data_IF_313579812980
#
_entry.id   IF_313579812980
#
_cell.length_a   1.000
_cell.length_b   1.000
_cell.length_c   1.000
_cell.angle_alpha   90.00
_cell.angle_beta   90.00
_cell.angle_gamma   90.00
#
_symmetry.space_group_name_H-M   'P 1'
#
loop_
_entity.id
_entity.type
_entity.pdbx_description
1 polymer ?
2 non-polymer ?
3 water ?
#
# COMPACT_ATOMS: atom_id res chain seq x y z
N UNK A 2 1.89 27.94 3.76
CA UNK A 2 3.24 28.46 3.71
C UNK A 2 4.41 27.64 4.28
N UNK A 3 4.23 26.36 4.68
CA UNK A 3 5.41 25.55 4.98
C UNK A 3 6.23 25.35 3.72
N UNK A 4 7.55 25.41 3.86
CA UNK A 4 8.40 25.20 2.69
C UNK A 4 8.34 23.80 2.11
N UNK A 5 8.06 22.78 2.91
CA UNK A 5 7.91 21.42 2.41
C UNK A 5 6.65 20.80 2.99
N UNK A 6 5.94 20.01 2.19
CA UNK A 6 4.85 19.19 2.69
C UNK A 6 4.97 17.81 2.06
N UNK A 7 4.60 16.78 2.83
CA UNK A 7 4.59 15.41 2.33
C UNK A 7 3.42 14.71 3.01
N UNK A 8 2.33 14.55 2.28
CA UNK A 8 1.14 14.00 2.88
C UNK A 8 1.29 12.52 3.22
N UNK A 9 2.30 11.84 2.66
CA UNK A 9 2.58 10.47 3.11
C UNK A 9 2.89 10.44 4.60
N UNK A 10 3.57 11.47 5.10
CA UNK A 10 3.97 11.50 6.51
C UNK A 10 2.79 11.67 7.46
N UNK A 11 1.64 12.12 6.96
CA UNK A 11 0.42 12.25 7.75
C UNK A 11 -0.47 11.02 7.63
N UNK A 12 0.02 9.95 7.02
CA UNK A 12 -0.78 8.76 6.83
C UNK A 12 -1.95 8.91 5.88
N UNK A 13 -1.86 9.82 4.91
CA UNK A 13 -2.98 10.14 4.04
C UNK A 13 -2.85 9.58 2.62
N UNK A 14 -1.85 8.74 2.36
CA UNK A 14 -1.55 8.24 1.02
C UNK A 14 -1.43 6.72 1.07
N UNK A 15 -2.24 6.05 0.26
CA UNK A 15 -2.23 4.60 0.15
C UNK A 15 -1.03 4.12 -0.67
N UNK A 16 -0.85 2.80 -0.72
CA UNK A 16 0.25 2.22 -1.50
C UNK A 16 0.18 2.65 -2.96
N UNK A 17 1.36 2.76 -3.59
CA UNK A 17 1.44 3.03 -5.02
C UNK A 17 0.79 1.90 -5.80
N UNK A 18 -0.07 2.26 -6.76
CA UNK A 18 -0.74 1.28 -7.60
C UNK A 18 -0.04 1.12 -8.94
N UNK A 19 -0.48 0.12 -9.71
CA UNK A 19 0.14 -0.26 -10.99
C UNK A 19 -0.95 -0.36 -12.05
N UNK A 20 -1.02 0.65 -12.93
CA UNK A 20 -2.10 0.71 -13.91
C UNK A 20 -1.94 -0.29 -15.04
N UNK A 21 -0.70 -0.69 -15.35
CA UNK A 21 -0.50 -1.64 -16.44
C UNK A 21 -0.90 -1.08 -17.79
N UNK A 22 -1.45 -1.94 -18.63
CA UNK A 22 -1.74 -1.59 -20.01
C UNK A 22 -3.04 -0.82 -20.17
N UNK A 23 -3.70 -0.47 -19.08
CA UNK A 23 -4.97 0.25 -19.10
C UNK A 23 -4.72 1.72 -18.78
N UNK A 24 -5.12 2.60 -19.68
CA UNK A 24 -4.91 4.01 -19.45
C UNK A 24 -5.84 4.64 -18.43
N UNK A 25 -5.78 4.17 -17.18
CA UNK A 25 -6.70 4.61 -16.14
C UNK A 25 -6.01 5.49 -15.12
N UNK A 26 -4.97 6.23 -15.52
CA UNK A 26 -4.30 7.13 -14.60
C UNK A 26 -5.23 8.21 -14.05
N UNK A 27 -6.24 8.62 -14.84
CA UNK A 27 -7.27 9.53 -14.34
C UNK A 27 -8.02 8.96 -13.14
N UNK A 28 -8.28 7.65 -13.17
CA UNK A 28 -8.99 7.04 -12.05
C UNK A 28 -8.09 6.90 -10.82
N UNK A 29 -6.81 6.63 -11.03
CA UNK A 29 -5.91 6.55 -9.89
C UNK A 29 -5.69 7.92 -9.27
N UNK A 30 -5.54 8.95 -10.11
CA UNK A 30 -5.43 10.30 -9.60
C UNK A 30 -6.65 10.68 -8.77
N UNK A 31 -7.85 10.30 -9.22
CA UNK A 31 -9.08 10.65 -8.52
C UNK A 31 -9.17 9.95 -7.14
N UNK A 32 -9.08 8.62 -7.12
CA UNK A 32 -9.21 7.91 -5.84
C UNK A 32 -8.12 8.33 -4.86
N UNK A 33 -6.89 8.48 -5.34
CA UNK A 33 -5.80 8.95 -4.49
C UNK A 33 -6.11 10.25 -3.79
N UNK A 34 -6.66 11.22 -4.52
CA UNK A 34 -7.06 12.48 -3.90
C UNK A 34 -8.18 12.27 -2.88
N UNK A 35 -9.19 11.45 -3.22
CA UNK A 35 -10.31 11.20 -2.31
C UNK A 35 -9.87 10.41 -1.09
N UNK A 36 -8.97 9.44 -1.28
CA UNK A 36 -8.46 8.65 -0.16
C UNK A 36 -7.93 9.56 0.95
N UNK A 37 -7.21 10.63 0.58
CA UNK A 37 -6.66 11.53 1.59
C UNK A 37 -7.75 12.27 2.35
N UNK A 38 -8.77 12.75 1.63
CA UNK A 38 -9.89 13.39 2.31
C UNK A 38 -10.63 12.40 3.19
N UNK A 39 -10.68 11.14 2.78
CA UNK A 39 -11.31 10.11 3.61
C UNK A 39 -10.55 9.91 4.90
N UNK A 40 -9.22 9.89 4.83
CA UNK A 40 -8.40 9.68 6.01
C UNK A 40 -8.56 10.83 6.98
N UNK A 41 -8.52 12.06 6.48
CA UNK A 41 -8.69 13.23 7.32
C UNK A 41 -10.00 13.16 8.09
N UNK A 42 -11.09 12.79 7.42
CA UNK A 42 -12.40 12.83 8.09
C UNK A 42 -12.61 11.66 9.05
N UNK A 43 -12.19 10.45 8.68
CA UNK A 43 -12.56 9.26 9.44
C UNK A 43 -11.39 8.67 10.23
N UNK A 44 -10.16 9.05 9.92
CA UNK A 44 -8.99 8.43 10.51
C UNK A 44 -8.58 7.14 9.87
N UNK A 45 -9.31 6.65 8.87
CA UNK A 45 -9.02 5.37 8.26
C UNK A 45 -8.38 5.58 6.89
N UNK A 46 -7.30 4.85 6.63
CA UNK A 46 -6.62 4.87 5.34
C UNK A 46 -7.09 3.64 4.60
N UNK A 47 -7.90 3.82 3.55
CA UNK A 47 -8.37 2.69 2.77
C UNK A 47 -8.30 3.07 1.28
N UNK A 48 -7.64 2.20 0.50
CA UNK A 48 -7.56 2.40 -0.93
C UNK A 48 -8.95 2.34 -1.52
N UNK A 49 -9.25 3.27 -2.42
CA UNK A 49 -10.54 3.29 -3.09
C UNK A 49 -10.42 2.69 -4.49
N UNK A 50 -11.56 2.24 -5.02
CA UNK A 50 -11.60 1.38 -6.20
C UNK A 50 -11.48 2.22 -7.48
N UNK A 51 -10.28 2.23 -8.08
CA UNK A 51 -10.12 2.80 -9.43
C UNK A 51 -10.94 2.04 -10.47
N UNK A 52 -11.11 0.73 -10.29
CA UNK A 52 -11.86 -0.06 -11.26
C UNK A 52 -13.31 0.38 -11.30
N UNK A 53 -13.87 0.71 -10.12
CA UNK A 53 -15.22 1.27 -10.00
C UNK A 53 -15.40 2.47 -10.93
N UNK A 54 -14.38 3.34 -11.00
CA UNK A 54 -14.44 4.51 -11.87
C UNK A 54 -14.32 4.12 -13.34
N UNK A 55 -13.38 3.22 -13.64
CA UNK A 55 -13.19 2.77 -15.02
C UNK A 55 -14.48 2.16 -15.57
N UNK A 56 -15.14 1.32 -14.77
CA UNK A 56 -16.31 0.58 -15.22
C UNK A 56 -17.60 1.38 -15.15
N UNK A 57 -17.68 2.38 -14.28
CA UNK A 57 -18.94 3.04 -14.00
C UNK A 57 -18.94 4.53 -14.31
N UNK A 58 -17.80 5.22 -14.20
CA UNK A 58 -17.74 6.62 -14.56
C UNK A 58 -17.40 6.69 -16.04
N UNK A 59 -18.40 6.38 -16.86
CA UNK A 59 -18.21 6.19 -18.29
C UNK A 59 -18.83 7.30 -19.15
N UNK A 60 -19.76 6.93 -20.03
CA UNK A 60 -20.11 7.84 -21.12
C UNK A 60 -20.84 9.09 -20.63
N UNK A 61 -21.71 8.98 -19.63
CA UNK A 61 -22.34 10.19 -19.10
C UNK A 61 -21.30 11.19 -18.61
N UNK A 62 -20.13 10.72 -18.21
CA UNK A 62 -19.11 11.57 -17.62
C UNK A 62 -17.98 11.90 -18.59
N UNK A 63 -18.17 11.64 -19.88
CA UNK A 63 -17.16 11.94 -20.87
C UNK A 63 -15.91 11.09 -20.77
N UNK A 64 -15.98 9.98 -20.06
CA UNK A 64 -14.82 9.13 -19.87
C UNK A 64 -14.89 7.87 -20.73
N UNK A 65 -13.74 7.22 -20.90
CA UNK A 65 -13.59 6.12 -21.83
C UNK A 65 -12.85 4.96 -21.20
N UNK A 66 -13.04 4.74 -19.91
CA UNK A 66 -12.40 3.64 -19.22
C UNK A 66 -10.90 3.60 -19.47
N UNK A 67 -10.41 2.47 -20.00
CA UNK A 67 -8.98 2.31 -20.24
C UNK A 67 -8.44 3.21 -21.34
N UNK A 68 -9.30 3.92 -22.06
CA UNK A 68 -8.84 4.87 -23.07
C UNK A 68 -8.89 6.32 -22.62
N UNK A 69 -9.07 6.58 -21.32
CA UNK A 69 -8.89 7.91 -20.76
C UNK A 69 -10.10 8.39 -19.98
N UNK A 70 -9.89 9.47 -19.25
CA UNK A 70 -10.97 10.06 -18.48
C UNK A 70 -10.52 11.33 -17.80
N UNK A 71 -11.50 12.01 -17.20
CA UNK A 71 -11.27 13.19 -16.37
C UNK A 71 -11.40 12.82 -14.90
N UNK A 72 -10.54 13.44 -14.07
CA UNK A 72 -10.69 13.31 -12.63
C UNK A 72 -11.92 14.07 -12.12
N UNK A 73 -12.22 15.24 -12.70
CA UNK A 73 -13.36 16.01 -12.23
C UNK A 73 -14.68 15.27 -12.44
N UNK A 74 -14.87 14.65 -13.61
CA UNK A 74 -16.11 13.90 -13.83
C UNK A 74 -16.09 12.58 -13.08
N UNK A 75 -14.92 12.02 -12.80
CA UNK A 75 -14.85 10.90 -11.87
C UNK A 75 -15.39 11.30 -10.50
N UNK A 76 -14.91 12.44 -9.99
CA UNK A 76 -15.45 13.02 -8.76
C UNK A 76 -16.95 13.17 -8.86
N UNK A 77 -17.42 13.74 -9.97
CA UNK A 77 -18.86 13.96 -10.14
C UNK A 77 -19.63 12.65 -10.10
N UNK A 78 -19.08 11.59 -10.72
CA UNK A 78 -19.72 10.27 -10.65
C UNK A 78 -19.88 9.82 -9.21
N UNK A 79 -18.85 10.02 -8.38
CA UNK A 79 -18.95 9.60 -6.98
C UNK A 79 -20.04 10.37 -6.26
N UNK A 80 -20.14 11.69 -6.54
CA UNK A 80 -21.23 12.50 -5.99
C UNK A 80 -22.58 11.98 -6.47
N UNK A 81 -22.73 11.81 -7.78
CA UNK A 81 -23.99 11.32 -8.32
C UNK A 81 -24.33 9.94 -7.76
N UNK A 82 -23.35 9.04 -7.70
CA UNK A 82 -23.55 7.66 -7.28
C UNK A 82 -23.73 7.53 -5.79
N UNK A 83 -23.49 8.60 -5.03
CA UNK A 83 -23.55 8.54 -3.57
C UNK A 83 -22.58 7.49 -3.03
N UNK A 84 -21.50 7.23 -3.73
CA UNK A 84 -20.51 6.33 -3.17
C UNK A 84 -19.52 5.82 -4.18
N UNK A 85 -18.42 5.28 -3.65
CA UNK A 85 -17.40 4.56 -4.40
C UNK A 85 -16.97 3.36 -3.55
N UNK A 86 -16.76 2.21 -4.20
CA UNK A 86 -16.42 1.01 -3.46
C UNK A 86 -14.95 1.03 -3.03
N UNK A 87 -14.67 0.25 -1.98
CA UNK A 87 -13.27 0.06 -1.60
C UNK A 87 -12.55 -0.68 -2.72
N UNK A 88 -11.25 -0.41 -2.85
CA UNK A 88 -10.42 -1.16 -3.78
C UNK A 88 -10.40 -2.64 -3.42
N UNK A 89 -10.35 -2.97 -2.13
CA UNK A 89 -10.33 -4.37 -1.72
C UNK A 89 -11.53 -5.13 -2.27
N UNK A 90 -12.72 -4.52 -2.19
CA UNK A 90 -13.94 -5.18 -2.64
C UNK A 90 -14.11 -5.14 -4.15
N UNK A 91 -13.46 -4.20 -4.83
CA UNK A 91 -13.67 -3.98 -6.27
C UNK A 91 -12.30 -3.71 -6.88
N UNK A 92 -11.47 -4.75 -6.96
CA UNK A 92 -10.04 -4.54 -7.21
C UNK A 92 -9.76 -4.27 -8.68
N UNK A 93 -8.54 -3.79 -8.92
CA UNK A 93 -8.16 -3.30 -10.23
C UNK A 93 -7.74 -4.46 -11.16
N UNK A 94 -8.36 -4.51 -12.35
CA UNK A 94 -8.11 -5.56 -13.33
C UNK A 94 -7.44 -5.05 -14.59
N UNK A 95 -7.22 -3.74 -14.70
CA UNK A 95 -6.61 -3.11 -15.88
C UNK A 95 -7.30 -3.51 -17.17
N UNK A 96 -8.63 -3.48 -17.18
CA UNK A 96 -9.39 -3.65 -18.40
C UNK A 96 -10.77 -3.03 -18.22
N UNK A 97 -11.48 -2.85 -19.34
CA UNK A 97 -12.84 -2.32 -19.29
C UNK A 97 -13.82 -3.44 -18.98
N UNK A 98 -14.58 -3.29 -17.89
CA UNK A 98 -15.54 -4.28 -17.43
C UNK A 98 -16.90 -3.61 -17.25
N UNK A 99 -17.93 -4.45 -17.10
CA UNK A 99 -19.24 -3.94 -16.73
C UNK A 99 -19.19 -3.29 -15.35
N UNK A 100 -19.99 -2.24 -15.18
CA UNK A 100 -20.08 -1.61 -13.87
C UNK A 100 -20.59 -2.61 -12.84
N UNK A 101 -19.84 -2.77 -11.75
CA UNK A 101 -20.23 -3.70 -10.70
C UNK A 101 -20.34 -3.01 -9.34
N UNK A 102 -20.67 -1.72 -9.34
CA UNK A 102 -20.81 -1.01 -8.08
C UNK A 102 -21.83 -1.68 -7.17
N UNK A 103 -21.48 -1.83 -5.90
CA UNK A 103 -22.36 -2.37 -4.87
C UNK A 103 -22.29 -1.47 -3.65
N UNK A 104 -23.40 -0.82 -3.31
CA UNK A 104 -23.40 0.08 -2.16
C UNK A 104 -23.05 -0.64 -0.85
N UNK A 105 -23.30 -1.95 -0.78
CA UNK A 105 -22.96 -2.71 0.42
C UNK A 105 -21.49 -2.52 0.80
N UNK A 106 -20.62 -2.31 -0.18
CA UNK A 106 -19.18 -2.18 0.05
C UNK A 106 -18.70 -0.74 -0.13
N UNK A 107 -19.61 0.23 -0.10
CA UNK A 107 -19.24 1.63 -0.13
C UNK A 107 -18.19 1.92 0.92
N UNK A 108 -17.09 2.54 0.49
CA UNK A 108 -16.04 2.92 1.42
C UNK A 108 -15.82 4.41 1.51
N UNK A 109 -16.39 5.19 0.61
CA UNK A 109 -16.24 6.63 0.70
C UNK A 109 -17.35 7.29 -0.09
N UNK A 110 -17.45 8.59 0.09
CA UNK A 110 -18.48 9.41 -0.50
C UNK A 110 -17.77 10.67 -1.00
N UNK A 111 -18.46 11.49 -1.79
CA UNK A 111 -17.86 12.74 -2.23
C UNK A 111 -18.91 13.84 -2.21
N UNK A 112 -18.57 14.98 -1.60
CA UNK A 112 -19.52 16.07 -1.46
C UNK A 112 -19.39 17.09 -2.57
N UNK A 113 -18.17 17.42 -2.96
CA UNK A 113 -17.94 18.47 -3.94
C UNK A 113 -16.52 18.29 -4.47
N UNK A 114 -16.19 19.04 -5.51
CA UNK A 114 -14.81 19.14 -5.95
C UNK A 114 -14.54 20.57 -6.42
N UNK A 115 -13.26 20.92 -6.44
CA UNK A 115 -12.79 22.26 -6.73
C UNK A 115 -11.70 22.18 -7.80
N UNK A 116 -11.79 23.04 -8.81
CA UNK A 116 -10.80 23.13 -9.87
C UNK A 116 -9.97 24.38 -9.65
N UNK A 117 -8.62 24.29 -9.85
CA UNK A 117 -7.74 25.42 -9.62
C UNK A 117 -7.38 26.13 -10.93
N UNK A 118 -7.08 27.43 -10.88
CA UNK A 118 -6.84 28.18 -12.11
C UNK A 118 -5.58 27.72 -12.85
N UNK A 119 -5.66 27.78 -14.17
CA UNK A 119 -4.61 27.26 -15.05
C UNK A 119 -3.26 27.93 -14.80
N UNK A 120 -2.22 27.11 -14.62
CA UNK A 120 -0.85 27.57 -14.56
C UNK A 120 -0.39 28.15 -13.22
N UNK A 121 -1.30 28.27 -12.25
CA UNK A 121 -0.99 28.98 -10.99
C UNK A 121 -0.30 28.01 -10.06
N UNK A 122 1.03 27.99 -10.11
CA UNK A 122 1.75 27.11 -9.20
C UNK A 122 1.72 27.63 -7.77
N UNK A 123 1.48 28.94 -7.58
CA UNK A 123 1.29 29.49 -6.23
C UNK A 123 -0.03 29.02 -5.63
N UNK A 124 -1.10 29.03 -6.41
CA UNK A 124 -2.37 28.53 -5.89
C UNK A 124 -2.29 27.03 -5.64
N UNK A 125 -1.56 26.29 -6.49
CA UNK A 125 -1.42 24.85 -6.28
C UNK A 125 -0.70 24.55 -4.98
N UNK A 126 0.38 25.28 -4.70
CA UNK A 126 1.13 25.10 -3.45
C UNK A 126 0.23 25.29 -2.24
N UNK A 127 -0.57 26.36 -2.26
CA UNK A 127 -1.49 26.63 -1.18
C UNK A 127 -2.49 25.49 -0.99
N UNK A 128 -3.10 25.03 -2.09
CA UNK A 128 -4.10 23.98 -1.94
C UNK A 128 -3.48 22.69 -1.39
N UNK A 129 -2.29 22.31 -1.87
CA UNK A 129 -1.64 21.10 -1.35
C UNK A 129 -1.35 21.26 0.15
N UNK A 130 -1.00 22.48 0.57
CA UNK A 130 -0.73 22.73 1.99
C UNK A 130 -2.00 22.79 2.81
N UNK A 131 -3.01 23.53 2.35
CA UNK A 131 -4.19 23.79 3.17
C UNK A 131 -5.36 22.84 2.89
N UNK A 132 -5.28 21.98 1.89
CA UNK A 132 -6.39 21.06 1.64
C UNK A 132 -5.96 19.60 1.57
N UNK A 133 -4.81 19.32 0.99
CA UNK A 133 -4.34 17.95 0.83
C UNK A 133 -3.89 17.64 -0.58
N UNK A 134 -3.69 16.37 -0.87
CA UNK A 134 -3.25 15.97 -2.22
C UNK A 134 -4.20 16.49 -3.29
N UNK A 135 -3.64 16.88 -4.44
CA UNK A 135 -4.38 17.49 -5.53
C UNK A 135 -4.20 16.64 -6.77
N UNK A 136 -5.30 16.27 -7.43
CA UNK A 136 -5.26 15.59 -8.72
C UNK A 136 -4.79 16.55 -9.80
N UNK A 137 -3.81 16.10 -10.60
CA UNK A 137 -3.29 16.92 -11.69
C UNK A 137 -2.99 16.01 -12.89
N UNK A 138 -2.91 16.63 -14.05
CA UNK A 138 -2.34 16.00 -15.22
C UNK A 138 -0.96 16.56 -15.48
N UNK A 139 -0.08 15.73 -16.04
CA UNK A 139 1.22 16.18 -16.51
C UNK A 139 1.41 15.69 -17.94
N UNK A 140 2.35 16.34 -18.63
CA UNK A 140 2.78 15.87 -19.95
C UNK A 140 3.85 14.83 -19.70
N UNK A 141 3.47 13.56 -19.83
CA UNK A 141 4.38 12.44 -19.58
C UNK A 141 4.91 11.79 -20.86
N UNK A 142 4.69 12.41 -22.02
CA UNK A 142 5.09 11.82 -23.31
C UNK A 142 6.55 12.18 -23.62
N UNK A 143 7.44 11.59 -22.84
CA UNK A 143 8.86 11.84 -22.98
C UNK A 143 9.62 10.62 -22.47
N UNK A 144 10.54 10.05 -23.24
CA UNK A 144 11.30 8.89 -22.73
C UNK A 144 11.89 9.14 -21.36
N UNK A 145 12.35 10.36 -21.11
CA UNK A 145 12.95 10.71 -19.84
C UNK A 145 11.99 10.52 -18.67
N UNK A 146 10.70 10.72 -18.89
CA UNK A 146 9.74 10.43 -17.84
C UNK A 146 9.75 8.94 -17.51
N UNK A 147 9.60 8.10 -18.53
CA UNK A 147 9.64 6.65 -18.33
C UNK A 147 10.95 6.22 -17.69
N UNK A 148 12.06 6.87 -18.04
CA UNK A 148 13.38 6.46 -17.56
C UNK A 148 13.76 7.10 -16.23
N UNK A 149 12.95 8.02 -15.72
CA UNK A 149 13.25 8.71 -14.48
C UNK A 149 13.57 7.74 -13.34
N UNK A 150 14.65 8.00 -12.63
CA UNK A 150 14.96 7.17 -11.49
C UNK A 150 15.00 7.93 -10.17
N UNK A 151 15.55 9.14 -10.15
CA UNK A 151 15.67 9.88 -8.90
C UNK A 151 15.95 11.37 -9.17
N UNK A 152 15.74 12.19 -8.15
CA UNK A 152 16.03 13.59 -8.25
C UNK A 152 14.83 14.41 -8.66
N UNK A 153 15.11 15.67 -8.98
CA UNK A 153 14.07 16.61 -9.43
C UNK A 153 14.02 16.53 -10.95
N UNK A 154 12.92 16.00 -11.48
CA UNK A 154 12.70 15.85 -12.91
C UNK A 154 12.55 17.21 -13.60
N UNK A 155 13.36 17.43 -14.63
CA UNK A 155 13.20 18.58 -15.51
C UNK A 155 13.44 18.12 -16.95
N UNK A 156 12.46 18.37 -17.80
CA UNK A 156 12.49 17.96 -19.20
C UNK A 156 12.36 19.19 -20.08
N UNK A 157 13.42 19.60 -20.79
CA UNK A 157 13.35 20.86 -21.55
C UNK A 157 12.30 20.86 -22.64
N UNK A 158 11.99 19.71 -23.24
CA UNK A 158 10.99 19.70 -24.31
C UNK A 158 9.60 19.40 -23.80
N UNK A 159 9.41 19.45 -22.48
CA UNK A 159 8.10 19.20 -21.91
C UNK A 159 7.15 20.35 -22.27
N UNK A 160 5.87 20.04 -22.42
CA UNK A 160 4.84 21.04 -22.73
C UNK A 160 3.88 21.20 -21.55
N UNK A 161 2.94 22.14 -21.68
CA UNK A 161 1.88 22.32 -20.69
C UNK A 161 0.61 21.53 -21.01
N UNK A 162 0.61 20.79 -22.13
CA UNK A 162 -0.52 19.96 -22.54
C UNK A 162 -0.46 18.62 -21.83
N UNK A 163 -1.38 18.38 -20.92
CA UNK A 163 -1.33 17.20 -20.06
C UNK A 163 -1.90 15.99 -20.81
N UNK A 164 -1.42 14.81 -20.42
CA UNK A 164 -1.89 13.56 -21.00
C UNK A 164 -1.85 12.40 -20.01
N UNK A 165 -1.44 12.62 -18.77
CA UNK A 165 -1.26 11.54 -17.80
C UNK A 165 -1.69 12.01 -16.43
N UNK A 166 -2.56 11.24 -15.76
CA UNK A 166 -3.06 11.62 -14.46
C UNK A 166 -2.15 11.17 -13.33
N UNK A 167 -1.84 12.10 -12.43
CA UNK A 167 -1.00 11.85 -11.27
C UNK A 167 -1.59 12.60 -10.07
N UNK A 168 -0.93 12.44 -8.92
CA UNK A 168 -1.38 13.01 -7.64
C UNK A 168 -0.23 13.80 -7.02
N UNK A 169 -0.47 15.09 -6.74
CA UNK A 169 0.49 15.90 -6.01
C UNK A 169 0.22 15.72 -4.53
N UNK A 170 1.10 14.99 -3.84
CA UNK A 170 0.96 14.75 -2.40
C UNK A 170 1.92 15.60 -1.58
N UNK A 171 2.69 16.47 -2.21
CA UNK A 171 3.56 17.34 -1.45
C UNK A 171 4.36 18.25 -2.35
N UNK A 172 5.33 18.93 -1.73
CA UNK A 172 6.27 19.79 -2.44
C UNK A 172 7.43 20.08 -1.51
N UNK A 173 8.50 20.62 -2.08
CA UNK A 173 9.64 21.04 -1.28
C UNK A 173 10.76 21.51 -2.17
N UNK A 174 11.99 21.38 -1.67
CA UNK A 174 13.15 21.83 -2.41
C UNK A 174 14.33 20.93 -2.06
N UNK A 175 15.11 20.56 -3.06
CA UNK A 175 16.33 19.80 -2.82
C UNK A 175 17.47 20.74 -3.18
N UNK A 176 18.15 21.26 -2.15
CA UNK A 176 19.30 22.15 -2.31
C UNK A 176 18.97 23.29 -3.28
N UNK A 177 17.79 23.89 -3.08
CA UNK A 177 17.38 25.01 -3.90
C UNK A 177 16.61 24.68 -5.17
N UNK A 178 16.51 23.39 -5.54
CA UNK A 178 15.69 22.98 -6.66
C UNK A 178 14.29 22.71 -6.13
N UNK A 179 13.36 23.63 -6.42
CA UNK A 179 11.99 23.41 -5.95
C UNK A 179 11.31 22.33 -6.78
N UNK A 180 10.56 21.45 -6.13
CA UNK A 180 9.92 20.35 -6.83
C UNK A 180 8.49 20.14 -6.33
N UNK A 181 7.72 19.42 -7.14
CA UNK A 181 6.45 18.86 -6.68
C UNK A 181 6.64 17.39 -6.36
N UNK A 182 6.05 16.94 -5.25
CA UNK A 182 6.12 15.53 -4.88
C UNK A 182 4.89 14.84 -5.46
N UNK A 183 5.13 13.92 -6.40
CA UNK A 183 4.07 13.36 -7.22
C UNK A 183 4.00 11.84 -7.05
N UNK A 184 2.80 11.35 -6.74
CA UNK A 184 2.52 9.93 -6.73
C UNK A 184 2.09 9.49 -8.12
N UNK A 185 2.81 8.54 -8.71
CA UNK A 185 2.44 7.99 -10.00
C UNK A 185 1.69 6.68 -9.78
N UNK A 186 1.25 6.07 -10.89
CA UNK A 186 0.56 4.77 -10.85
C UNK A 186 1.23 3.77 -11.78
N UNK A 187 2.55 3.68 -11.68
CA UNK A 187 3.30 2.71 -12.48
C UNK A 187 4.01 1.70 -11.60
N UNK A 188 3.48 1.46 -10.40
CA UNK A 188 4.07 0.51 -9.48
C UNK A 188 5.29 1.05 -8.76
N UNK A 189 5.81 0.21 -7.86
CA UNK A 189 6.89 0.60 -6.98
C UNK A 189 8.22 0.75 -7.68
N UNK A 190 8.42 0.09 -8.83
CA UNK A 190 9.70 0.12 -9.52
C UNK A 190 9.94 1.41 -10.32
N UNK A 191 8.90 2.18 -10.58
CA UNK A 191 9.09 3.48 -11.23
C UNK A 191 9.68 4.50 -10.25
N UNK A 192 10.69 5.25 -10.70
CA UNK A 192 11.17 6.43 -10.01
C UNK A 192 11.59 6.18 -8.58
N UNK A 193 11.18 7.07 -7.68
CA UNK A 193 11.53 6.96 -6.28
C UNK A 193 10.37 6.25 -5.57
N UNK A 194 10.45 4.93 -5.56
CA UNK A 194 9.45 4.07 -4.93
C UNK A 194 8.04 4.39 -5.42
N UNK A 195 7.92 4.64 -6.72
CA UNK A 195 6.64 4.94 -7.33
C UNK A 195 6.32 6.41 -7.40
N UNK A 196 7.20 7.28 -6.87
CA UNK A 196 7.03 8.72 -6.82
C UNK A 196 8.01 9.40 -7.78
N UNK A 197 7.64 10.59 -8.22
CA UNK A 197 8.54 11.43 -8.99
C UNK A 197 8.47 12.86 -8.43
N UNK A 198 9.64 13.45 -8.21
CA UNK A 198 9.74 14.86 -7.88
C UNK A 198 9.97 15.66 -9.17
N UNK A 199 9.03 16.53 -9.49
CA UNK A 199 9.00 17.27 -10.74
C UNK A 199 9.24 18.75 -10.48
N UNK A 200 9.97 19.40 -11.39
CA UNK A 200 10.38 20.78 -11.18
C UNK A 200 9.18 21.67 -10.89
N UNK A 201 9.34 22.57 -9.92
CA UNK A 201 8.30 23.46 -9.47
C UNK A 201 8.76 24.91 -9.67
N UNK A 202 7.80 25.79 -9.99
CA UNK A 202 8.06 27.20 -10.29
C UNK A 202 8.99 27.36 -11.50
N UNK A 203 8.79 26.51 -12.52
CA UNK A 203 9.47 26.65 -13.80
C UNK A 203 8.47 26.86 -14.93
N UNK A 204 7.60 27.85 -14.80
CA UNK A 204 6.63 28.12 -15.83
C UNK A 204 5.66 27.00 -16.15
N UNK A 205 5.08 26.37 -15.12
CA UNK A 205 4.11 25.29 -15.28
C UNK A 205 4.75 24.10 -16.01
N UNK A 206 5.87 23.65 -15.48
CA UNK A 206 6.66 22.61 -16.14
C UNK A 206 5.86 21.32 -16.30
N UNK A 207 5.89 20.76 -17.51
CA UNK A 207 5.13 19.57 -17.87
C UNK A 207 3.65 19.74 -17.62
N UNK A 208 3.20 21.00 -17.48
CA UNK A 208 1.81 21.33 -17.26
C UNK A 208 1.23 20.87 -15.94
N UNK A 209 2.07 20.72 -14.91
CA UNK A 209 1.62 20.13 -13.64
C UNK A 209 0.46 20.91 -13.04
N UNK A 210 0.45 22.24 -13.21
CA UNK A 210 -0.61 23.09 -12.66
C UNK A 210 -1.61 23.54 -13.71
N UNK A 211 -1.70 22.85 -14.85
CA UNK A 211 -2.66 23.25 -15.87
C UNK A 211 -4.09 22.98 -15.41
N UNK A 212 -4.38 21.77 -14.91
CA UNK A 212 -5.74 21.40 -14.53
C UNK A 212 -5.75 20.66 -13.19
N UNK A 213 -5.46 21.36 -12.08
CA UNK A 213 -5.57 20.72 -10.76
C UNK A 213 -7.01 20.64 -10.32
N UNK A 214 -7.35 19.56 -9.62
CA UNK A 214 -8.63 19.48 -8.93
C UNK A 214 -8.50 18.64 -7.66
N UNK A 215 -9.40 18.89 -6.71
CA UNK A 215 -9.36 18.09 -5.49
C UNK A 215 -10.78 17.91 -4.98
N UNK A 216 -11.10 16.74 -4.39
CA UNK A 216 -12.46 16.53 -3.87
C UNK A 216 -12.56 16.83 -2.39
N UNK A 217 -13.77 16.86 -1.83
CA UNK A 217 -13.95 17.01 -0.39
C UNK A 217 -15.10 16.16 0.10
N UNK A 218 -14.97 15.69 1.34
CA UNK A 218 -16.03 14.96 2.03
C UNK A 218 -16.43 15.80 3.23
N UNK A 219 -17.63 16.38 3.16
CA UNK A 219 -18.09 17.33 4.15
C UNK A 219 -18.82 16.64 5.30
N UNK A 220 -18.89 17.31 6.44
CA UNK A 220 -19.72 16.86 7.54
C UNK A 220 -21.19 17.00 7.14
N UNK B 2 -13.22 -24.44 17.77
CA UNK B 2 -12.56 -23.46 16.88
C UNK B 2 -13.45 -23.19 15.66
N UNK B 3 -13.47 -21.93 15.21
CA UNK B 3 -14.19 -21.62 13.96
C UNK B 3 -13.56 -22.30 12.76
N UNK B 4 -14.41 -22.81 11.87
CA UNK B 4 -13.95 -23.45 10.65
C UNK B 4 -13.23 -22.48 9.72
N UNK B 5 -13.59 -21.20 9.75
CA UNK B 5 -12.95 -20.19 8.93
C UNK B 5 -12.64 -18.95 9.76
N UNK B 6 -11.49 -18.33 9.49
CA UNK B 6 -11.09 -17.04 10.05
C UNK B 6 -10.52 -16.19 8.93
N UNK B 7 -10.80 -14.88 8.96
CA UNK B 7 -10.20 -13.93 8.01
C UNK B 7 -10.10 -12.59 8.72
N UNK B 8 -8.89 -12.26 9.15
CA UNK B 8 -8.72 -11.07 9.99
C UNK B 8 -8.89 -9.77 9.22
N UNK B 9 -8.86 -9.82 7.88
CA UNK B 9 -9.23 -8.63 7.11
C UNK B 9 -10.65 -8.19 7.43
N UNK B 10 -11.54 -9.15 7.75
CA UNK B 10 -12.93 -8.81 8.04
C UNK B 10 -13.07 -7.94 9.28
N UNK B 11 -12.07 -7.93 10.15
CA UNK B 11 -12.10 -7.15 11.37
C UNK B 11 -11.31 -5.84 11.25
N UNK B 12 -10.86 -5.49 10.05
CA UNK B 12 -10.03 -4.31 9.85
C UNK B 12 -8.64 -4.38 10.46
N UNK B 13 -8.07 -5.57 10.57
CA UNK B 13 -6.81 -5.75 11.28
C UNK B 13 -5.61 -5.93 10.35
N UNK B 14 -5.78 -5.74 9.06
CA UNK B 14 -4.73 -6.04 8.09
C UNK B 14 -4.52 -4.82 7.21
N UNK B 15 -3.30 -4.29 7.21
CA UNK B 15 -2.96 -3.17 6.36
C UNK B 15 -2.84 -3.61 4.90
N UNK B 16 -2.68 -2.61 4.04
CA UNK B 16 -2.52 -2.85 2.62
C UNK B 16 -1.30 -3.73 2.34
N UNK B 17 -1.41 -4.56 1.30
CA UNK B 17 -0.27 -5.37 0.90
C UNK B 17 0.87 -4.46 0.47
N UNK B 18 2.08 -4.76 0.95
CA UNK B 18 3.28 -4.00 0.60
C UNK B 18 4.07 -4.72 -0.50
N UNK B 19 5.09 -4.05 -1.00
CA UNK B 19 5.91 -4.52 -2.13
C UNK B 19 7.37 -4.39 -1.73
N UNK B 20 8.00 -5.52 -1.40
CA UNK B 20 9.36 -5.51 -0.87
C UNK B 20 10.42 -5.22 -1.94
N UNK B 21 10.13 -5.48 -3.21
CA UNK B 21 11.09 -5.23 -4.27
C UNK B 21 12.32 -6.12 -4.15
N UNK B 22 13.47 -5.57 -4.57
CA UNK B 22 14.69 -6.34 -4.64
C UNK B 22 15.39 -6.51 -3.29
N UNK B 23 14.79 -6.01 -2.22
CA UNK B 23 15.32 -6.15 -0.87
C UNK B 23 14.59 -7.29 -0.17
N UNK B 24 15.34 -8.32 0.23
CA UNK B 24 14.76 -9.49 0.88
C UNK B 24 14.36 -9.23 2.32
N UNK B 25 13.40 -8.33 2.50
CA UNK B 25 12.96 -7.91 3.83
C UNK B 25 11.58 -8.48 4.17
N UNK B 26 11.23 -9.64 3.60
CA UNK B 26 9.92 -10.24 3.93
C UNK B 26 9.81 -10.57 5.42
N UNK B 27 10.93 -10.91 6.07
CA UNK B 27 10.93 -11.06 7.52
C UNK B 27 10.46 -9.79 8.23
N UNK B 28 10.82 -8.62 7.70
CA UNK B 28 10.40 -7.35 8.31
C UNK B 28 8.94 -7.06 8.05
N UNK B 29 8.45 -7.41 6.85
CA UNK B 29 7.04 -7.21 6.56
C UNK B 29 6.17 -8.18 7.36
N UNK B 30 6.63 -9.43 7.49
CA UNK B 30 5.90 -10.39 8.33
C UNK B 30 5.79 -9.90 9.77
N UNK B 31 6.86 -9.31 10.30
CA UNK B 31 6.87 -8.83 11.68
C UNK B 31 5.90 -7.66 11.87
N UNK B 32 6.08 -6.56 11.12
CA UNK B 32 5.18 -5.42 11.29
C UNK B 32 3.74 -5.83 11.03
N UNK B 33 3.50 -6.67 10.02
CA UNK B 33 2.15 -7.13 9.75
C UNK B 33 1.47 -7.74 10.96
N UNK B 34 2.18 -8.62 11.67
CA UNK B 34 1.63 -9.24 12.88
C UNK B 34 1.37 -8.22 13.99
N UNK B 35 2.31 -7.29 14.19
CA UNK B 35 2.15 -6.27 15.21
C UNK B 35 1.02 -5.31 14.86
N UNK B 36 0.90 -4.95 13.57
CA UNK B 36 -0.16 -4.06 13.14
C UNK B 36 -1.52 -4.55 13.61
N UNK B 37 -1.76 -5.86 13.50
CA UNK B 37 -3.04 -6.42 13.94
C UNK B 37 -3.22 -6.26 15.45
N UNK B 38 -2.16 -6.53 16.21
CA UNK B 38 -2.24 -6.33 17.66
C UNK B 38 -2.44 -4.85 18.01
N UNK B 39 -1.88 -3.94 17.21
CA UNK B 39 -2.09 -2.52 17.44
C UNK B 39 -3.56 -2.15 17.23
N UNK B 40 -4.18 -2.71 16.18
CA UNK B 40 -5.57 -2.43 15.88
C UNK B 40 -6.48 -2.96 16.99
N UNK B 41 -6.24 -4.18 17.43
CA UNK B 41 -7.03 -4.76 18.52
C UNK B 41 -7.05 -3.84 19.73
N UNK B 42 -5.87 -3.31 20.11
CA UNK B 42 -5.75 -2.55 21.33
C UNK B 42 -6.28 -1.12 21.20
N UNK B 43 -6.01 -0.45 20.08
CA UNK B 43 -6.29 0.97 19.98
C UNK B 43 -7.44 1.33 19.07
N UNK B 44 -7.91 0.40 18.23
CA UNK B 44 -8.89 0.72 17.22
C UNK B 44 -8.33 1.35 15.97
N UNK B 45 -7.02 1.59 15.92
CA UNK B 45 -6.39 2.28 14.81
C UNK B 45 -5.59 1.29 13.97
N UNK B 46 -5.80 1.34 12.65
CA UNK B 46 -5.04 0.55 11.68
C UNK B 46 -4.00 1.46 11.04
N UNK B 47 -2.73 1.22 11.33
CA UNK B 47 -1.65 2.04 10.79
C UNK B 47 -0.50 1.11 10.37
N UNK B 48 -0.01 1.30 9.14
CA UNK B 48 1.13 0.53 8.67
C UNK B 48 2.36 0.90 9.47
N UNK B 49 3.10 -0.11 9.92
CA UNK B 49 4.32 0.09 10.68
C UNK B 49 5.53 -0.05 9.76
N UNK B 50 6.64 0.54 10.19
CA UNK B 50 7.81 0.76 9.35
C UNK B 50 8.64 -0.51 9.28
N UNK B 51 8.52 -1.24 8.16
CA UNK B 51 9.43 -2.34 7.87
C UNK B 51 10.87 -1.87 7.76
N UNK B 52 11.08 -0.65 7.24
CA UNK B 52 12.43 -0.11 7.09
C UNK B 52 13.12 0.10 8.44
N UNK B 53 12.36 0.54 9.45
CA UNK B 53 12.84 0.62 10.81
C UNK B 53 13.47 -0.69 11.28
N UNK B 54 12.86 -1.82 10.90
CA UNK B 54 13.41 -3.14 11.24
C UNK B 54 14.67 -3.42 10.42
N UNK B 55 14.62 -3.15 9.12
CA UNK B 55 15.74 -3.38 8.23
C UNK B 55 16.99 -2.61 8.69
N UNK B 56 16.81 -1.33 9.03
CA UNK B 56 17.94 -0.45 9.35
C UNK B 56 18.44 -0.62 10.78
N UNK B 57 17.59 -1.05 11.70
CA UNK B 57 17.91 -0.97 13.12
C UNK B 57 17.95 -2.32 13.80
N UNK B 58 17.15 -3.29 13.36
CA UNK B 58 17.21 -4.64 13.93
C UNK B 58 18.23 -5.46 13.14
N UNK B 59 19.50 -5.18 13.44
CA UNK B 59 20.61 -5.68 12.64
C UNK B 59 21.44 -6.74 13.36
N UNK B 60 22.73 -6.48 13.58
CA UNK B 60 23.64 -7.54 13.97
C UNK B 60 23.37 -8.05 15.38
N UNK B 61 23.01 -7.14 16.31
CA UNK B 61 22.65 -7.55 17.67
C UNK B 61 21.50 -8.56 17.66
N UNK B 62 20.66 -8.51 16.64
CA UNK B 62 19.50 -9.37 16.54
C UNK B 62 19.69 -10.48 15.51
N UNK B 63 20.93 -10.70 15.06
CA UNK B 63 21.24 -11.74 14.10
C UNK B 63 20.65 -11.54 12.73
N UNK B 64 20.25 -10.32 12.41
CA UNK B 64 19.64 -10.03 11.13
C UNK B 64 20.62 -9.32 10.20
N UNK B 65 20.30 -9.33 8.92
CA UNK B 65 21.18 -8.84 7.87
C UNK B 65 20.42 -7.96 6.88
N UNK B 66 19.45 -7.19 7.37
CA UNK B 66 18.68 -6.29 6.54
C UNK B 66 18.09 -6.93 5.31
N UNK B 67 18.47 -6.39 4.13
CA UNK B 67 17.96 -6.87 2.85
C UNK B 67 18.46 -8.27 2.50
N UNK B 68 19.37 -8.85 3.29
CA UNK B 68 19.83 -10.21 3.09
C UNK B 68 19.23 -11.21 4.08
N UNK B 69 18.23 -10.81 4.84
CA UNK B 69 17.48 -11.74 5.68
C UNK B 69 17.41 -11.28 7.13
N UNK B 70 16.51 -11.95 7.86
CA UNK B 70 16.32 -11.68 9.28
C UNK B 70 15.28 -12.63 9.84
N UNK B 71 15.15 -12.61 11.18
CA UNK B 71 14.13 -13.37 11.89
C UNK B 71 13.00 -12.44 12.32
N UNK B 72 11.76 -12.93 12.28
CA UNK B 72 10.68 -12.13 12.83
C UNK B 72 10.78 -12.05 14.36
N UNK B 73 11.25 -13.13 15.02
CA UNK B 73 11.29 -13.14 16.49
C UNK B 73 12.23 -12.06 17.02
N UNK B 74 13.42 -11.94 16.45
CA UNK B 74 14.36 -10.92 16.90
C UNK B 74 13.94 -9.54 16.42
N UNK B 75 13.19 -9.45 15.32
CA UNK B 75 12.57 -8.19 14.97
C UNK B 75 11.64 -7.73 16.09
N UNK B 76 10.73 -8.60 16.54
CA UNK B 76 9.91 -8.34 17.70
C UNK B 76 10.76 -7.94 18.89
N UNK B 77 11.85 -8.68 19.12
CA UNK B 77 12.72 -8.40 20.25
C UNK B 77 13.33 -7.00 20.16
N UNK B 78 13.74 -6.59 18.96
CA UNK B 78 14.27 -5.24 18.79
C UNK B 78 13.22 -4.20 19.21
N UNK B 79 11.96 -4.41 18.82
CA UNK B 79 10.91 -3.46 19.17
C UNK B 79 10.74 -3.41 20.69
N UNK B 80 10.81 -4.57 21.36
CA UNK B 80 10.73 -4.58 22.82
C UNK B 80 11.89 -3.80 23.43
N UNK B 81 13.12 -4.12 23.01
CA UNK B 81 14.29 -3.42 23.51
C UNK B 81 14.24 -1.94 23.17
N UNK B 82 13.84 -1.61 21.94
CA UNK B 82 13.87 -0.24 21.47
C UNK B 82 12.78 0.62 22.08
N UNK B 83 11.84 0.00 22.79
CA UNK B 83 10.69 0.66 23.39
C UNK B 83 9.81 1.31 22.35
N UNK B 84 9.87 0.82 21.10
CA UNK B 84 9.01 1.34 20.05
C UNK B 84 9.40 0.99 18.62
N UNK B 85 8.44 1.21 17.71
CA UNK B 85 8.69 1.13 16.27
C UNK B 85 7.92 2.27 15.62
N UNK B 86 8.55 2.92 14.64
CA UNK B 86 7.96 4.06 13.96
C UNK B 86 6.87 3.62 12.99
N UNK B 87 5.96 4.54 12.69
CA UNK B 87 5.02 4.34 11.61
C UNK B 87 5.75 4.26 10.29
N UNK B 88 5.16 3.53 9.33
CA UNK B 88 5.66 3.57 7.97
C UNK B 88 5.63 4.99 7.42
N UNK B 89 4.58 5.75 7.75
CA UNK B 89 4.44 7.13 7.27
C UNK B 89 5.67 7.98 7.63
N UNK B 90 6.13 7.87 8.87
CA UNK B 90 7.30 8.66 9.28
C UNK B 90 8.60 8.06 8.78
N UNK B 91 8.63 6.75 8.53
CA UNK B 91 9.87 6.02 8.25
C UNK B 91 9.60 5.06 7.11
N UNK B 92 9.49 5.58 5.88
CA UNK B 92 8.97 4.77 4.77
C UNK B 92 9.99 3.79 4.21
N UNK B 93 9.47 2.84 3.42
CA UNK B 93 10.25 1.73 2.90
C UNK B 93 10.99 2.11 1.61
N UNK B 94 12.30 1.85 1.59
CA UNK B 94 13.14 2.19 0.45
C UNK B 94 13.75 0.97 -0.22
N UNK B 95 13.52 -0.23 0.31
CA UNK B 95 14.09 -1.46 -0.23
C UNK B 95 15.60 -1.33 -0.43
N UNK B 96 16.27 -0.80 0.60
CA UNK B 96 17.72 -0.85 0.68
C UNK B 96 18.13 -0.78 2.14
N UNK B 97 19.40 -1.09 2.39
CA UNK B 97 20.00 -1.02 3.72
C UNK B 97 20.42 0.43 4.00
N UNK B 98 19.94 1.00 5.10
CA UNK B 98 20.24 2.38 5.47
C UNK B 98 20.70 2.42 6.93
N UNK B 99 21.29 3.55 7.29
CA UNK B 99 21.59 3.82 8.69
C UNK B 99 20.29 3.86 9.46
N UNK B 100 20.34 3.40 10.71
CA UNK B 100 19.17 3.44 11.57
C UNK B 100 18.70 4.89 11.75
N UNK B 101 17.45 5.17 11.42
CA UNK B 101 16.89 6.50 11.56
C UNK B 101 15.70 6.52 12.50
N UNK B 102 15.65 5.58 13.44
CA UNK B 102 14.55 5.53 14.39
C UNK B 102 14.41 6.85 15.13
N UNK B 103 13.18 7.32 15.22
CA UNK B 103 12.87 8.57 15.93
C UNK B 103 11.69 8.29 16.84
N UNK B 104 11.92 8.32 18.16
CA UNK B 104 10.85 8.04 19.10
C UNK B 104 9.67 8.99 18.95
N UNK B 105 9.92 10.19 18.41
CA UNK B 105 8.85 11.16 18.20
C UNK B 105 7.70 10.56 17.39
N UNK B 106 8.01 9.67 16.45
CA UNK B 106 7.01 9.08 15.56
C UNK B 106 6.71 7.63 15.89
N UNK B 107 6.98 7.22 17.13
CA UNK B 107 6.57 5.91 17.61
C UNK B 107 5.10 5.68 17.30
N UNK B 108 4.79 4.58 16.62
CA UNK B 108 3.40 4.23 16.34
C UNK B 108 2.95 2.94 17.01
N UNK B 109 3.84 2.15 17.56
CA UNK B 109 3.47 0.92 18.25
C UNK B 109 4.60 0.50 19.19
N UNK B 110 4.28 -0.46 20.03
CA UNK B 110 5.18 -0.95 21.07
C UNK B 110 5.08 -2.47 21.05
N UNK B 111 5.96 -3.16 21.75
CA UNK B 111 5.80 -4.62 21.86
C UNK B 111 6.16 -5.07 23.26
N UNK B 112 5.28 -5.87 23.87
CA UNK B 112 5.52 -6.36 25.22
C UNK B 112 6.18 -7.74 25.21
N UNK B 113 5.76 -8.61 24.29
CA UNK B 113 6.25 -9.99 24.27
C UNK B 113 5.98 -10.57 22.89
N UNK B 114 6.55 -11.75 22.66
CA UNK B 114 6.22 -12.56 21.49
C UNK B 114 6.27 -14.02 21.89
N UNK B 115 5.58 -14.84 21.12
CA UNK B 115 5.41 -16.26 21.40
C UNK B 115 5.77 -17.04 20.15
N UNK B 116 6.56 -18.09 20.31
CA UNK B 116 6.89 -18.98 19.20
C UNK B 116 6.04 -20.25 19.33
N UNK B 117 5.53 -20.73 18.19
CA UNK B 117 4.70 -21.93 18.22
C UNK B 117 5.51 -23.16 17.82
N UNK B 118 5.16 -24.36 18.29
CA UNK B 118 5.99 -25.55 18.01
C UNK B 118 5.98 -25.95 16.55
N UNK B 119 7.14 -26.42 16.09
CA UNK B 119 7.38 -26.76 14.68
C UNK B 119 6.40 -27.83 14.21
N UNK B 120 5.76 -27.55 13.06
CA UNK B 120 4.93 -28.52 12.39
C UNK B 120 3.51 -28.68 12.90
N UNK B 121 3.15 -28.00 13.99
CA UNK B 121 1.84 -28.18 14.61
C UNK B 121 0.86 -27.24 13.92
N UNK B 122 0.18 -27.76 12.89
CA UNK B 122 -0.84 -26.98 12.21
C UNK B 122 -2.10 -26.83 13.05
N UNK B 123 -2.31 -27.73 14.02
CA UNK B 123 -3.43 -27.57 14.96
C UNK B 123 -3.20 -26.37 15.88
N UNK B 124 -1.99 -26.24 16.44
CA UNK B 124 -1.67 -25.13 17.30
C UNK B 124 -1.65 -23.81 16.52
N UNK B 125 -1.19 -23.85 15.28
CA UNK B 125 -1.22 -22.64 14.46
C UNK B 125 -2.65 -22.17 14.24
N UNK B 126 -3.55 -23.10 13.92
CA UNK B 126 -4.96 -22.78 13.73
C UNK B 126 -5.55 -22.15 14.98
N UNK B 127 -5.25 -22.73 16.14
CA UNK B 127 -5.72 -22.17 17.39
C UNK B 127 -5.23 -20.72 17.56
N UNK B 128 -3.92 -20.50 17.37
CA UNK B 128 -3.36 -19.17 17.59
C UNK B 128 -3.97 -18.15 16.63
N UNK B 129 -4.14 -18.53 15.36
CA UNK B 129 -4.71 -17.59 14.40
C UNK B 129 -6.12 -17.19 14.81
N UNK B 130 -6.89 -18.15 15.31
CA UNK B 130 -8.25 -17.86 15.77
C UNK B 130 -8.25 -17.05 17.07
N UNK B 131 -7.43 -17.46 18.04
CA UNK B 131 -7.53 -16.91 19.39
C UNK B 131 -6.56 -15.76 19.68
N UNK B 132 -5.60 -15.49 18.79
CA UNK B 132 -4.63 -14.42 19.05
C UNK B 132 -4.56 -13.43 17.90
N UNK B 133 -4.70 -13.89 16.67
CA UNK B 133 -4.63 -13.00 15.54
C UNK B 133 -3.65 -13.47 14.49
N UNK B 134 -3.38 -12.61 13.51
CA UNK B 134 -2.46 -13.01 12.43
C UNK B 134 -1.11 -13.42 13.00
N UNK B 135 -0.53 -14.47 12.41
CA UNK B 135 0.69 -15.07 12.91
C UNK B 135 1.79 -14.95 11.86
N UNK B 136 2.96 -14.48 12.28
CA UNK B 136 4.13 -14.45 11.42
C UNK B 136 4.67 -15.87 11.20
N UNK B 137 4.92 -16.22 9.94
CA UNK B 137 5.47 -17.52 9.59
C UNK B 137 6.44 -17.35 8.44
N UNK B 138 7.28 -18.36 8.28
CA UNK B 138 8.07 -18.55 7.07
C UNK B 138 7.48 -19.67 6.24
N UNK B 139 7.62 -19.56 4.92
CA UNK B 139 7.28 -20.64 3.99
C UNK B 139 8.44 -20.86 3.04
N UNK B 140 8.44 -22.05 2.42
CA UNK B 140 9.41 -22.37 1.38
C UNK B 140 8.85 -21.83 0.07
N UNK B 141 9.36 -20.69 -0.37
CA UNK B 141 8.87 -20.03 -1.57
C UNK B 141 9.77 -20.24 -2.76
N UNK B 142 10.76 -21.14 -2.68
CA UNK B 142 11.73 -21.33 -3.76
C UNK B 142 11.19 -22.31 -4.81
N UNK B 143 10.19 -21.83 -5.55
CA UNK B 143 9.54 -22.62 -6.58
C UNK B 143 8.92 -21.66 -7.59
N UNK B 144 9.15 -21.87 -8.89
CA UNK B 144 8.50 -21.01 -9.89
C UNK B 144 7.00 -20.92 -9.67
N UNK B 145 6.39 -22.04 -9.27
CA UNK B 145 4.95 -22.08 -9.06
C UNK B 145 4.52 -21.09 -7.99
N UNK B 146 5.37 -20.84 -7.00
CA UNK B 146 5.05 -19.80 -6.02
C UNK B 146 5.02 -18.44 -6.69
N UNK B 147 6.08 -18.10 -7.42
CA UNK B 147 6.13 -16.81 -8.11
C UNK B 147 4.96 -16.66 -9.09
N UNK B 148 4.59 -17.73 -9.78
CA UNK B 148 3.56 -17.69 -10.81
C UNK B 148 2.15 -17.91 -10.28
N UNK B 149 1.99 -18.21 -9.00
CA UNK B 149 0.66 -18.41 -8.43
C UNK B 149 -0.26 -17.23 -8.75
N UNK B 150 -1.49 -17.54 -9.17
CA UNK B 150 -2.51 -16.55 -9.48
C UNK B 150 -3.77 -16.67 -8.63
N UNK B 151 -4.28 -17.89 -8.42
CA UNK B 151 -5.49 -18.09 -7.64
C UNK B 151 -5.58 -19.55 -7.22
N UNK B 152 -6.47 -19.81 -6.29
CA UNK B 152 -6.75 -21.15 -5.84
C UNK B 152 -5.94 -21.52 -4.61
N UNK B 153 -6.00 -22.81 -4.27
CA UNK B 153 -5.25 -23.34 -3.15
C UNK B 153 -3.92 -23.88 -3.66
N UNK B 154 -2.84 -23.23 -3.25
CA UNK B 154 -1.50 -23.60 -3.68
C UNK B 154 -1.10 -24.94 -3.09
N UNK B 155 -0.71 -25.88 -3.95
CA UNK B 155 -0.09 -27.12 -3.49
C UNK B 155 1.09 -27.41 -4.40
N UNK B 156 2.27 -27.54 -3.81
CA UNK B 156 3.52 -27.75 -4.55
C UNK B 156 4.12 -29.06 -4.06
N UNK B 157 4.05 -30.15 -4.84
CA UNK B 157 4.52 -31.44 -4.33
C UNK B 157 6.00 -31.45 -3.97
N UNK B 158 6.81 -30.62 -4.64
CA UNK B 158 8.23 -30.58 -4.33
C UNK B 158 8.56 -29.54 -3.27
N UNK B 159 7.55 -29.00 -2.60
CA UNK B 159 7.81 -28.04 -1.55
C UNK B 159 8.45 -28.71 -0.33
N UNK B 160 9.32 -28.00 0.37
CA UNK B 160 9.93 -28.56 1.57
C UNK B 160 9.42 -27.84 2.82
N UNK B 161 9.82 -28.36 3.98
CA UNK B 161 9.51 -27.72 5.26
C UNK B 161 10.57 -26.70 5.68
N UNK B 162 11.61 -26.53 4.87
CA UNK B 162 12.68 -25.57 5.14
C UNK B 162 12.28 -24.18 4.65
N UNK B 163 11.98 -23.28 5.56
CA UNK B 163 11.44 -21.98 5.18
C UNK B 163 12.55 -21.06 4.71
N UNK B 164 12.16 -20.10 3.85
CA UNK B 164 13.09 -19.12 3.33
C UNK B 164 12.45 -17.78 3.07
N UNK B 165 11.15 -17.61 3.31
CA UNK B 165 10.44 -16.39 2.94
C UNK B 165 9.39 -16.11 4.01
N UNK B 166 9.41 -14.90 4.54
CA UNK B 166 8.52 -14.53 5.63
C UNK B 166 7.19 -14.02 5.10
N UNK B 167 6.11 -14.51 5.69
CA UNK B 167 4.75 -14.11 5.32
C UNK B 167 3.91 -14.00 6.60
N UNK B 168 2.64 -13.67 6.41
CA UNK B 168 1.70 -13.44 7.50
C UNK B 168 0.46 -14.29 7.26
N UNK B 169 0.10 -15.12 8.24
CA UNK B 169 -1.15 -15.87 8.19
C UNK B 169 -2.24 -15.00 8.81
N UNK B 170 -3.15 -14.49 7.98
CA UNK B 170 -4.26 -13.66 8.46
C UNK B 170 -5.58 -14.43 8.53
N UNK B 171 -5.59 -15.70 8.16
CA UNK B 171 -6.81 -16.45 8.29
C UNK B 171 -6.64 -17.88 7.82
N UNK B 172 -7.77 -18.57 7.70
CA UNK B 172 -7.82 -19.93 7.16
C UNK B 172 -9.26 -20.25 6.80
N UNK B 173 -9.42 -21.33 6.03
CA UNK B 173 -10.75 -21.79 5.69
C UNK B 173 -10.74 -23.01 4.81
N UNK B 174 -11.83 -23.17 4.06
CA UNK B 174 -12.05 -24.38 3.27
C UNK B 174 -12.87 -24.04 2.03
N UNK B 175 -12.38 -24.45 0.87
CA UNK B 175 -13.12 -24.33 -0.38
C UNK B 175 -13.30 -25.71 -0.97
N UNK B 176 -14.54 -26.22 -0.97
CA UNK B 176 -14.86 -27.48 -1.63
C UNK B 176 -13.97 -28.63 -1.17
N UNK B 177 -13.71 -28.69 0.13
CA UNK B 177 -12.91 -29.76 0.70
C UNK B 177 -11.42 -29.50 0.73
N UNK B 178 -10.96 -28.44 0.11
CA UNK B 178 -9.54 -28.07 0.15
C UNK B 178 -9.32 -27.12 1.31
N UNK B 179 -8.70 -27.60 2.38
CA UNK B 179 -8.35 -26.73 3.50
C UNK B 179 -7.14 -25.87 3.16
N UNK B 180 -7.20 -24.59 3.53
CA UNK B 180 -6.11 -23.69 3.20
C UNK B 180 -5.81 -22.74 4.36
N UNK B 181 -4.62 -22.16 4.29
CA UNK B 181 -4.25 -21.01 5.10
C UNK B 181 -4.34 -19.74 4.24
N UNK B 182 -4.83 -18.67 4.82
CA UNK B 182 -4.91 -17.39 4.13
C UNK B 182 -3.65 -16.59 4.42
N UNK B 183 -2.83 -16.34 3.40
CA UNK B 183 -1.48 -15.83 3.61
C UNK B 183 -1.34 -14.45 2.95
N UNK B 184 -0.91 -13.47 3.75
CA UNK B 184 -0.55 -12.16 3.24
C UNK B 184 0.92 -12.18 2.81
N UNK B 185 1.18 -11.91 1.52
CA UNK B 185 2.52 -11.78 0.98
C UNK B 185 2.90 -10.30 0.92
N UNK B 186 4.15 -10.03 0.53
CA UNK B 186 4.68 -8.68 0.37
C UNK B 186 5.31 -8.50 -1.02
N UNK B 187 4.55 -8.88 -2.06
CA UNK B 187 4.93 -8.74 -3.46
C UNK B 187 3.92 -7.88 -4.24
N UNK B 188 3.21 -6.98 -3.55
CA UNK B 188 2.25 -6.09 -4.20
C UNK B 188 0.92 -6.74 -4.55
N UNK B 189 0.03 -5.93 -5.12
CA UNK B 189 -1.31 -6.42 -5.41
C UNK B 189 -1.33 -7.44 -6.56
N UNK B 190 -0.36 -7.36 -7.48
CA UNK B 190 -0.42 -8.21 -8.66
C UNK B 190 -0.02 -9.65 -8.38
N UNK B 191 0.58 -9.95 -7.23
CA UNK B 191 0.83 -11.34 -6.87
C UNK B 191 -0.46 -12.03 -6.40
N UNK B 192 -0.72 -13.21 -6.97
CA UNK B 192 -1.79 -14.06 -6.46
C UNK B 192 -3.14 -13.36 -6.42
N UNK B 193 -3.83 -13.54 -5.31
CA UNK B 193 -5.19 -13.04 -5.15
C UNK B 193 -5.12 -11.72 -4.39
N UNK B 194 -4.92 -10.63 -5.14
CA UNK B 194 -4.78 -9.29 -4.57
C UNK B 194 -3.70 -9.25 -3.49
N UNK B 195 -2.58 -9.91 -3.78
CA UNK B 195 -1.44 -9.94 -2.88
C UNK B 195 -1.43 -11.09 -1.90
N UNK B 196 -2.46 -11.92 -1.90
CA UNK B 196 -2.59 -13.04 -0.98
C UNK B 196 -2.45 -14.35 -1.74
N UNK B 197 -2.07 -15.39 -1.00
CA UNK B 197 -2.04 -16.75 -1.50
C UNK B 197 -2.73 -17.66 -0.47
N UNK B 198 -3.61 -18.53 -0.95
CA UNK B 198 -4.20 -19.55 -0.11
C UNK B 198 -3.32 -20.80 -0.23
N UNK B 199 -2.74 -21.24 0.89
CA UNK B 199 -1.77 -22.32 0.87
C UNK B 199 -2.32 -23.54 1.59
N UNK B 200 -2.03 -24.72 1.06
CA UNK B 200 -2.62 -25.95 1.54
C UNK B 200 -2.41 -26.12 3.05
N UNK B 201 -3.46 -26.56 3.74
CA UNK B 201 -3.46 -26.72 5.18
C UNK B 201 -3.75 -28.18 5.55
N UNK B 202 -3.14 -28.62 6.65
CA UNK B 202 -3.26 -30.01 7.10
C UNK B 202 -2.79 -30.99 6.04
N UNK B 203 -1.70 -30.63 5.35
CA UNK B 203 -1.03 -31.52 4.42
C UNK B 203 0.40 -31.70 4.88
N UNK B 204 0.61 -32.09 6.13
CA UNK B 204 1.94 -32.37 6.63
C UNK B 204 2.92 -31.21 6.60
N UNK B 205 2.48 -30.03 7.07
CA UNK B 205 3.32 -28.84 7.14
C UNK B 205 3.83 -28.46 5.74
N UNK B 206 2.88 -28.33 4.80
CA UNK B 206 3.20 -28.05 3.41
C UNK B 206 3.92 -26.71 3.25
N UNK B 207 5.06 -26.72 2.53
CA UNK B 207 5.93 -25.55 2.34
C UNK B 207 6.44 -24.97 3.66
N UNK B 208 6.39 -25.73 4.75
CA UNK B 208 6.89 -25.26 6.04
C UNK B 208 6.07 -24.15 6.67
N UNK B 209 4.78 -24.06 6.34
CA UNK B 209 3.98 -22.96 6.85
C UNK B 209 3.94 -22.96 8.38
N UNK B 210 3.95 -24.14 9.02
CA UNK B 210 3.90 -24.23 10.47
C UNK B 210 5.25 -24.54 11.10
N UNK B 211 6.33 -24.33 10.36
CA UNK B 211 7.66 -24.64 10.91
C UNK B 211 8.06 -23.66 12.01
N UNK B 212 8.01 -22.36 11.74
CA UNK B 212 8.44 -21.35 12.71
C UNK B 212 7.44 -20.20 12.82
N UNK B 213 6.23 -20.46 13.35
CA UNK B 213 5.30 -19.36 13.61
C UNK B 213 5.66 -18.63 14.89
N UNK B 214 5.43 -17.31 14.88
CA UNK B 214 5.52 -16.47 16.07
C UNK B 214 4.57 -15.28 15.93
N UNK B 215 4.13 -14.75 17.07
CA UNK B 215 3.23 -13.57 17.05
C UNK B 215 3.54 -12.70 18.25
N UNK B 216 3.45 -11.36 18.10
CA UNK B 216 3.72 -10.45 19.22
C UNK B 216 2.45 -10.07 19.94
N UNK B 217 2.57 -9.38 21.06
CA UNK B 217 1.43 -8.85 21.77
C UNK B 217 1.79 -7.52 22.39
N UNK B 218 0.77 -6.66 22.52
CA UNK B 218 0.88 -5.39 23.23
C UNK B 218 0.00 -5.48 24.47
N UNK B 219 0.63 -5.52 25.64
CA UNK B 219 -0.08 -5.73 26.89
C UNK B 219 -0.52 -4.40 27.49
N UNK B 220 -1.50 -4.47 28.40
CA UNK B 220 -1.91 -3.29 29.14
C UNK B 220 -0.82 -2.88 30.11
#
# INVERSE_FOLDING_TARGET
ILPDSVDWREKGCVTEVKYQGSCGASWAFSAVGALEAQLKLKTGKLVSLSAQNLVDCSTEKYGNKGCNGGFMTTAFQYIIDNKGIDSDASYPYKAMDQKCQYDSKYRAATCSKYTELPYGREDVLKEAVANKGPVSVGVDARHPSFFLYRSGVYYEPSCTQNVNHGVLVVGYGDLNGKEYWLVKNSWGHNFGEEGYIRMARNKGNHCGIASFPSYPEILQGGG
ILPDSVDWREKGCVTEVKYQGSCGASWAFSAVGALEAQLKLKTGKLVSLSAQNLVDCSTEKYGNKGCNGGFMTTAFQYIIDNKGIDSDASYPYKAMDQKCQYDSKYRAATCSKYTELPYGREDVLKEAVANKGPVSVGVDARHPSFFLYRSGVYYEPSCTQNVNHGVLVVGYGDLNGKEYWLVKNSWGHNFGEEGYIRMARNKGNHCGIASFPSYPEILQGGG
#
